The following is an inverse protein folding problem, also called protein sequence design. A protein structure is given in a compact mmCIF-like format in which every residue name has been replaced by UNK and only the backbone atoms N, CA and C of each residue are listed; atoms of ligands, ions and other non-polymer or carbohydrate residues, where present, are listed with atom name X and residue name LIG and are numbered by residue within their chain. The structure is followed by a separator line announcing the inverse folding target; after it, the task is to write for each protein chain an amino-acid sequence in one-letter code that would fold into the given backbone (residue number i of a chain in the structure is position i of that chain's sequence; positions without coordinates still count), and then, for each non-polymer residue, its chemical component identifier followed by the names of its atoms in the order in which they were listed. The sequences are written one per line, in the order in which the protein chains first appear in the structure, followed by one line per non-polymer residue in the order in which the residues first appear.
data_IF_034694625108
#
_entry.id   IF_034694625108
#
_cell.length_a   1.000
_cell.length_b   1.000
_cell.length_c   1.000
_cell.angle_alpha   90.00
_cell.angle_beta   90.00
_cell.angle_gamma   90.00
#
_symmetry.space_group_name_H-M   'P 1'
#
loop_
_entity.id
_entity.type
_entity.pdbx_description
1 polymer ?
#
# COMPACT_ATOMS: atom_id res chain seq x y z
N UNK A 1 -3.16 12.42 -9.96
CA UNK A 1 -2.76 11.53 -8.85
C UNK A 1 -1.44 11.17 -8.24
N UNK A 2 -1.08 11.54 -7.23
CA UNK A 2 0.56 11.34 -6.67
C UNK A 2 0.17 9.44 -5.84
N UNK A 3 1.06 9.03 -5.68
CA UNK A 3 0.38 7.21 -4.80
C UNK A 3 2.12 7.94 -4.25
N UNK A 4 1.45 7.22 -2.74
CA UNK A 4 2.39 6.65 -1.90
C UNK A 4 2.43 5.82 -0.94
N UNK A 5 3.13 5.15 -1.45
CA UNK A 5 3.48 3.67 -0.58
C UNK A 5 4.09 3.52 0.85
N UNK A 6 3.80 3.48 1.85
CA UNK A 6 4.91 3.37 3.04
C UNK A 6 4.87 1.88 3.52
N UNK A 7 5.78 1.26 4.08
CA UNK A 7 6.19 0.07 4.14
C UNK A 7 6.49 0.40 5.72
N UNK A 8 6.00 -0.81 7.10
CA UNK A 8 6.33 -0.72 8.43
C UNK A 8 6.47 -2.21 8.70
N UNK A 9 7.36 -2.15 9.18
CA UNK A 9 7.69 -3.64 9.55
C UNK A 9 7.30 -4.98 8.47
N UNK A 10 7.68 -4.72 7.71
CA UNK A 10 8.25 -5.28 6.56
C UNK A 10 9.39 -5.13 5.79
N UNK A 11 10.02 -6.19 4.96
CA UNK A 11 10.69 -5.00 3.87
C UNK A 11 10.08 -5.09 2.66
N UNK A 12 10.02 -3.74 2.82
CA UNK A 12 9.23 -2.42 1.85
C UNK A 12 10.23 -2.93 0.70
N UNK A 13 10.57 -4.07 -0.23
CA UNK A 13 10.97 -3.91 -1.20
C UNK A 13 10.87 -3.42 -2.24
N UNK A 14 11.56 -2.75 -3.05
CA UNK A 14 10.99 -2.00 -4.71
C UNK A 14 9.68 -2.61 -5.13
N UNK A 15 10.54 -4.04 -5.29
CA UNK A 15 9.06 -4.60 -6.19
C UNK A 15 7.79 -4.66 -5.58
N UNK A 16 7.93 -4.69 -4.33
CA UNK A 16 6.27 -4.48 -3.70
C UNK A 16 5.89 -3.11 -3.77
N UNK A 17 7.04 -2.37 -3.52
CA UNK A 17 6.50 -0.69 -3.87
C UNK A 17 6.19 -0.14 -5.06
N UNK A 18 6.70 -0.81 -5.70
CA UNK A 18 6.05 -1.02 -7.43
C UNK A 18 4.67 -1.13 -7.74
N UNK A 19 4.68 -2.82 -7.33
CA UNK A 19 3.58 -3.41 -7.55
C UNK A 19 2.07 -2.65 -6.84
N UNK A 20 2.67 -2.15 -5.57
CA UNK A 20 0.90 -2.01 -4.63
C UNK A 20 0.74 -0.28 -5.60
N UNK A 21 2.01 0.15 -5.66
CA UNK A 21 1.61 1.67 -6.60
C UNK A 21 0.64 1.38 -7.60
N UNK A 22 1.41 0.51 -8.74
CA UNK A 22 0.68 0.31 -10.29
C UNK A 22 -0.53 -0.30 -9.95
N UNK A 23 -1.10 -1.54 -9.05
CA UNK A 23 -2.10 -1.98 -8.68
C UNK A 23 -3.41 -0.96 -8.69
N UNK A 24 -3.00 0.19 -7.61
CA UNK A 24 -3.79 1.43 -7.55
C UNK A 24 -4.17 2.43 -8.54
N UNK A 25 -3.28 2.54 -9.02
CA UNK A 25 -3.19 3.57 -10.21
C UNK A 25 -4.37 2.89 -11.04
N UNK A 26 -3.94 1.85 -11.43
CA UNK A 26 -4.86 1.07 -12.25
C UNK A 26 -6.33 1.14 -11.97
N UNK A 27 -6.72 0.55 -10.64
CA UNK A 27 -7.99 0.92 -10.14
C UNK A 27 -8.20 2.17 -10.23
N UNK A 28 -7.32 3.25 -9.50
CA UNK A 28 -8.18 4.49 -9.36
C UNK A 28 -8.64 5.58 -10.66
N UNK A 29 -7.98 4.53 -11.82
CA UNK A 29 -7.22 5.56 -13.30
C UNK A 29 -8.82 6.54 -13.39
N UNK A 30 -9.79 5.66 -13.36
CA UNK A 30 -11.29 6.30 -13.74
C UNK A 30 -11.73 7.62 -12.55
N UNK A 31 -10.79 7.69 -11.57
CA UNK A 31 -11.10 8.94 -10.52
C UNK A 31 -9.64 9.69 -10.57
N UNK A 32 -8.70 9.40 -11.19
CA UNK A 32 -7.66 10.05 -11.18
C UNK A 32 -7.75 12.11 -11.36
N UNK A 33 -8.99 12.45 -12.14
CA UNK A 33 -9.48 14.00 -12.05
C UNK A 33 -9.81 14.30 -10.71
N UNK A 34 -10.34 13.63 -9.82
CA UNK A 34 -11.10 13.76 -8.23
C UNK A 34 -10.13 13.50 -6.88
N UNK A 35 -9.21 12.18 -7.54
CA UNK A 35 -7.95 12.20 -6.33
C UNK A 35 -6.86 12.87 -6.91
N UNK A 36 -6.56 13.93 -5.69
CA UNK A 36 -4.93 14.47 -6.04
C UNK A 36 -4.02 13.55 -5.28
N UNK A 37 -4.19 12.97 -4.31
CA UNK A 37 -3.21 12.07 -3.49
C UNK A 37 -4.24 10.79 -2.57
N UNK A 38 -3.02 9.74 -2.80
CA UNK A 38 -3.43 8.26 -2.20
C UNK A 38 -2.49 7.73 -1.52
N UNK A 39 -2.46 7.86 -0.04
CA UNK A 39 -1.62 7.00 0.99
C UNK A 39 -1.72 5.39 1.29
N UNK A 40 -0.76 4.76 0.90
CA UNK A 40 -0.94 3.51 1.00
C UNK A 40 -0.03 2.98 2.49
N UNK A 41 -0.46 2.53 3.40
CA UNK A 41 0.21 2.18 4.27
C UNK A 41 -0.06 0.26 4.74
N UNK A 42 1.06 0.18 4.12
CA UNK A 42 1.14 -1.47 4.06
C UNK A 42 1.94 -2.20 5.37
N UNK A 43 1.94 -3.03 6.05
CA UNK A 43 2.46 -2.98 7.22
C UNK A 43 2.43 -4.40 8.26
N UNK A 44 3.13 -5.23 8.90
CA UNK A 44 3.05 -6.31 9.35
C UNK A 44 2.47 -6.27 11.31
N UNK A 45 1.21 -6.21 11.97
CA UNK A 45 0.97 -6.16 12.75
C UNK A 45 1.10 -6.94 14.05
N UNK A 46 1.54 -7.86 13.71
CA UNK A 46 1.73 -8.71 14.60
C UNK A 46 3.08 -9.21 14.98
N UNK A 47 4.03 -8.67 14.26
CA UNK A 47 5.92 -8.87 14.79
C UNK A 47 5.87 -10.13 14.24
N UNK A 48 6.48 -10.99 15.34
CA UNK A 48 7.00 -12.27 14.79
C UNK A 48 5.99 -13.23 15.70
N UNK A 49 4.65 -13.02 15.67
CA UNK A 49 3.97 -14.13 15.46
C UNK A 49 3.56 -14.36 14.33
N UNK A 50 2.98 -15.84 13.76
CA UNK A 50 2.22 -16.23 12.40
C UNK A 50 0.88 -16.01 13.29
N UNK A 51 -0.14 -15.24 12.51
CA UNK A 51 -1.59 -15.57 12.56
C UNK A 51 -2.00 -14.77 11.51
N UNK A 52 -3.55 -15.26 11.28
CA UNK A 52 -4.21 -14.81 9.74
C UNK A 52 -4.10 -13.69 9.89
N UNK A 53 -3.73 -12.88 10.49
CA UNK A 53 -4.14 -11.22 11.14
C UNK A 53 -2.75 -10.60 10.59
N UNK A 54 -1.87 -10.82 9.94
CA UNK A 54 -0.14 -10.62 10.28
C UNK A 54 -0.31 -9.72 9.53
N UNK A 55 -0.56 -9.15 8.02
CA UNK A 55 -0.66 -8.34 7.29
C UNK A 55 -1.55 -7.32 7.02
N UNK A 56 -1.74 -6.48 7.37
CA UNK A 56 -2.49 -4.79 7.28
C UNK A 56 -1.74 -3.75 5.90
N UNK A 57 -2.85 -3.37 5.39
CA UNK A 57 -3.13 -2.84 4.02
C UNK A 57 -4.45 -1.56 4.39
N UNK A 58 -4.24 -0.14 5.06
CA UNK A 58 -4.57 0.89 4.55
C UNK A 58 -4.41 1.73 3.41
N UNK A 59 -5.47 2.24 2.92
CA UNK A 59 -5.29 3.24 2.23
C UNK A 59 -6.36 4.82 2.80
N UNK A 60 -5.72 6.03 2.58
CA UNK A 60 -6.53 7.16 3.41
C UNK A 60 -6.33 7.95 1.94
#
# INVERSE_FOLDING_TARGET
MLVQVDSNHIEGSADLQAWVGSTVVDELEHYSSLLTRVEIHVGDVNAQKSGPQDKRCQIV
#
